data_IF_079349494224
#
_entry.id   IF_079349494224
#
_cell.length_a   1.000
_cell.length_b   1.000
_cell.length_c   1.000
_cell.angle_alpha   90.00
_cell.angle_beta   90.00
_cell.angle_gamma   90.00
#
_symmetry.space_group_name_H-M   'P 1'
#
loop_
_entity.id
_entity.type
_entity.pdbx_description
1 polymer ?
#
# COMPACT_ATOMS: atom_id res chain seq x y z
N UNK A 1 -9.62 17.78 -0.33
CA UNK A 1 -10.28 18.37 0.40
C UNK A 1 -10.27 19.79 0.33
N UNK A 2 -8.87 20.62 0.33
CA UNK A 2 -8.72 21.80 0.50
C UNK A 2 -9.17 22.86 -0.03
N UNK A 3 -9.32 22.49 -1.37
CA UNK A 3 -10.15 23.13 -2.74
C UNK A 3 -11.38 22.85 -2.56
N UNK A 4 -12.42 22.09 -2.52
CA UNK A 4 -13.69 21.84 -1.89
C UNK A 4 -14.16 22.80 -0.91
N UNK A 5 -13.41 23.22 0.10
CA UNK A 5 -13.64 23.94 0.90
C UNK A 5 -13.41 25.32 0.98
N UNK A 6 -12.59 25.69 0.12
CA UNK A 6 -12.57 26.54 -0.41
C UNK A 6 -13.58 27.33 -1.61
N UNK A 7 -14.22 26.57 -2.76
CA UNK A 7 -14.64 26.55 -3.32
C UNK A 7 -16.55 26.94 -2.85
N UNK A 8 -17.09 26.09 -1.60
CA UNK A 8 -17.83 26.33 -0.28
C UNK A 8 -18.27 27.47 0.27
N UNK A 9 -16.78 27.98 0.51
CA UNK A 9 -16.24 29.00 1.12
C UNK A 9 -16.42 30.17 0.21
N UNK A 10 -15.98 30.24 -0.96
CA UNK A 10 -16.31 31.91 -1.68
C UNK A 10 -17.50 31.64 -2.79
N UNK A 11 -18.33 30.48 -3.15
CA UNK A 11 -19.64 30.48 -2.91
C UNK A 11 -20.64 30.86 -1.79
N UNK A 12 -20.14 30.55 -0.74
CA UNK A 12 -20.80 30.78 0.59
C UNK A 12 -20.69 32.50 0.47
N UNK A 13 -19.62 33.40 0.62
CA UNK A 13 -18.90 34.57 0.23
C UNK A 13 -19.60 35.07 -0.60
N UNK A 14 -20.30 34.74 -1.50
CA UNK A 14 -20.46 35.60 -2.63
C UNK A 14 -22.00 35.22 -2.73
N UNK A 15 -22.75 34.40 -2.41
CA UNK A 15 -24.19 34.11 -1.83
C UNK A 15 -24.75 35.36 -0.97
N UNK A 16 -23.42 35.52 0.30
CA UNK A 16 -23.47 36.22 1.08
C UNK A 16 -23.81 37.99 0.98
N UNK A 17 -23.04 38.03 -0.15
CA UNK A 17 -22.61 39.54 -0.56
C UNK A 17 -23.81 39.79 -1.69
N UNK A 18 -24.16 38.85 -2.63
CA UNK A 18 -25.27 38.89 -3.70
C UNK A 18 -26.54 39.22 -2.62
N UNK A 19 -27.04 38.51 -1.84
CA UNK A 19 -27.44 39.09 -0.80
C UNK A 19 -27.97 39.86 -0.09
N UNK A 20 -27.21 40.31 0.72
CA UNK A 20 -26.76 42.04 1.46
C UNK A 20 -26.56 43.09 0.31
N UNK A 21 -26.55 42.66 -1.27
CA UNK A 21 -26.77 44.04 -1.54
C UNK A 21 -27.85 43.83 -2.03
N UNK A 22 -28.71 43.10 -2.82
CA UNK A 22 -29.77 42.70 -3.38
C UNK A 22 -30.72 43.22 -2.14
N UNK A 23 -30.78 43.23 -0.59
CA UNK A 23 -31.42 43.96 0.47
C UNK A 23 -31.12 45.29 0.25
N UNK A 24 -29.92 45.89 0.26
CA UNK A 24 -29.46 47.11 0.35
C UNK A 24 -30.57 48.22 -0.47
N UNK A 25 -30.90 47.37 -1.99
CA UNK A 25 -30.88 48.43 -2.82
C UNK A 25 -32.52 48.28 -2.99
N UNK A 26 -33.43 46.79 -2.79
CA UNK A 26 -34.33 47.16 -3.59
C UNK A 26 -35.07 46.81 -1.66
N UNK A 27 -35.02 47.22 -0.42
CA UNK A 27 -35.60 46.96 0.64
C UNK A 27 -36.85 45.56 0.86
N UNK A 28 -37.08 44.81 -0.26
CA UNK A 28 -38.03 43.98 -0.45
C UNK A 28 -38.01 42.40 -0.20
N UNK A 29 -38.39 42.08 0.35
CA UNK A 29 -38.08 40.49 1.51
C UNK A 29 -38.31 39.56 0.31
N UNK A 30 -39.36 39.98 -0.91
CA UNK A 30 -39.72 38.51 -1.98
C UNK A 30 -38.50 38.84 -2.88
N UNK A 31 -37.96 39.87 -3.62
CA UNK A 31 -37.14 39.82 -4.06
C UNK A 31 -35.98 39.33 -3.43
N UNK A 32 -35.82 39.77 -2.50
CA UNK A 32 -34.02 38.85 -1.90
C UNK A 32 -34.16 37.70 -1.65
N UNK A 33 -35.64 36.62 -1.27
CA UNK A 33 -35.81 35.31 -1.16
C UNK A 33 -35.91 34.80 -2.21
N UNK A 34 -35.97 35.33 -3.46
CA UNK A 34 -35.76 35.12 -4.56
C UNK A 34 -34.20 34.55 -5.18
N UNK A 35 -33.39 35.89 -4.88
CA UNK A 35 -32.34 35.72 -5.27
C UNK A 35 -31.53 34.69 -4.27
N UNK A 36 -32.33 34.65 -2.92
CA UNK A 36 -31.40 33.82 -2.37
C UNK A 36 -31.42 32.20 -2.41
N UNK A 37 -32.66 31.92 -2.73
CA UNK A 37 -33.38 30.77 -3.20
C UNK A 37 -32.73 30.71 -4.85
N UNK A 38 -32.77 31.04 -5.81
CA UNK A 38 -31.64 31.36 -7.17
C UNK A 38 -30.30 30.87 -6.97
N UNK A 39 -29.55 31.65 -5.87
CA UNK A 39 -27.92 31.44 -5.96
C UNK A 39 -27.88 30.39 -4.67
N UNK A 40 -28.68 29.61 -3.81
CA UNK A 40 -28.54 28.44 -3.30
C UNK A 40 -28.26 27.41 -3.96
N UNK A 41 -29.48 27.42 -5.56
CA UNK A 41 -29.63 25.96 -6.06
C UNK A 41 -28.64 25.82 -7.18
N UNK A 42 -28.44 27.53 -7.23
CA UNK A 42 -26.75 27.14 -8.65
C UNK A 42 -25.50 26.85 -7.81
N UNK A 43 -25.57 26.96 -6.41
CA UNK A 43 -24.47 26.26 -5.46
C UNK A 43 -24.50 25.06 -5.25
N UNK A 44 -25.52 24.38 -5.01
CA UNK A 44 -25.92 22.84 -4.82
C UNK A 44 -25.86 22.10 -6.18
N UNK A 45 -25.76 22.39 -7.27
CA UNK A 45 -25.34 22.35 -8.51
C UNK A 45 -24.08 22.22 -8.75
N UNK A 46 -23.46 23.28 -8.84
CA UNK A 46 -22.38 23.32 -8.44
C UNK A 46 -21.34 22.41 -7.77
N UNK A 47 -21.73 22.21 -6.85
CA UNK A 47 -20.52 21.37 -5.95
C UNK A 47 -21.47 19.76 -6.21
N UNK A 48 -22.57 19.42 -6.85
CA UNK A 48 -23.25 18.19 -6.93
C UNK A 48 -21.85 17.66 -8.24
N UNK A 49 -21.50 18.43 -9.24
CA UNK A 49 -20.85 18.93 -10.68
C UNK A 49 -19.19 18.48 -9.69
N UNK A 50 -19.10 18.81 -9.43
CA UNK A 50 -17.59 19.31 -8.69
C UNK A 50 -17.61 18.12 -7.93
N UNK A 51 -18.61 17.63 -6.91
CA UNK A 51 -18.27 16.53 -6.33
C UNK A 51 -18.16 15.20 -7.43
N UNK A 52 -19.32 14.57 -8.50
CA UNK A 52 -19.00 14.15 -9.31
C UNK A 52 -17.97 14.07 -10.26
N UNK A 53 -17.56 15.29 -10.70
CA UNK A 53 -16.08 15.04 -11.25
C UNK A 53 -14.84 14.61 -10.30
N UNK A 54 -14.96 15.11 -9.05
CA UNK A 54 -13.74 14.66 -8.36
C UNK A 54 -14.21 12.93 -8.48
N UNK A 55 -14.99 12.58 -8.32
CA UNK A 55 -15.78 10.93 -7.99
C UNK A 55 -15.11 10.07 -9.43
N UNK A 56 -15.58 10.89 -10.35
CA UNK A 56 -14.94 10.54 -12.07
C UNK A 56 -13.17 10.70 -11.77
N UNK A 57 -12.53 11.57 -11.42
CA UNK A 57 -10.98 11.98 -10.88
C UNK A 57 -10.42 10.79 -10.38
N UNK A 58 -10.96 10.57 -9.39
CA UNK A 58 -10.65 9.26 -8.43
C UNK A 58 -10.93 7.88 -8.96
N UNK A 59 -11.82 7.64 -9.65
CA UNK A 59 -11.93 6.56 -10.68
C UNK A 59 -11.00 6.23 -11.82
N UNK A 60 -10.74 7.56 -11.72
CA UNK A 60 -9.64 7.52 -13.66
C UNK A 60 -8.18 7.11 -12.67
N UNK A 61 -8.17 8.58 -11.52
CA UNK A 61 -6.91 7.49 -10.87
C UNK A 61 -6.69 6.28 -10.04
N UNK A 62 -7.65 5.16 -9.53
CA UNK A 62 -7.75 4.46 -9.48
C UNK A 62 -7.62 2.84 -10.45
N UNK A 63 -8.22 3.18 -11.38
CA UNK A 63 -7.92 2.20 -13.00
C UNK A 63 -6.54 2.53 -13.31
N UNK A 64 -6.03 3.94 -13.51
CA UNK A 64 -4.63 3.86 -13.69
C UNK A 64 -3.98 3.60 -12.97
N UNK A 65 -3.86 3.09 -11.18
CA UNK A 65 -2.97 2.68 -10.77
C UNK A 65 -3.43 1.02 -10.84
N UNK A 66 -4.26 0.45 -11.08
CA UNK A 66 -4.95 -0.67 -11.32
C UNK A 66 -3.90 -1.38 -12.30
N UNK A 67 -3.79 -0.64 -13.07
CA UNK A 67 -3.77 -1.42 -14.59
C UNK A 67 -2.01 -0.94 -14.36
N UNK A 68 -1.42 -0.06 -13.76
CA UNK A 68 0.03 0.13 -13.42
C UNK A 68 0.75 -1.35 -12.17
N UNK A 69 -0.45 -1.58 -11.22
CA UNK A 69 0.13 -2.54 -10.86
C UNK A 69 -0.19 -4.10 -11.67
N UNK A 70 -1.12 -4.17 -12.67
CA UNK A 70 -1.35 -5.47 -13.59
C UNK A 70 0.10 -5.59 -14.06
N UNK A 71 0.91 -4.06 -14.84
CA UNK A 71 1.97 -3.83 -15.52
C UNK A 71 3.15 -4.25 -14.46
N UNK A 72 2.91 -3.75 -12.96
CA UNK A 72 3.88 -4.05 -12.61
C UNK A 72 4.13 -5.55 -12.13
N UNK A 73 2.95 -6.48 -12.38
CA UNK A 73 2.96 -7.83 -11.74
C UNK A 73 2.79 -8.46 -13.11
N UNK A 74 3.85 -8.08 -13.72
CA UNK A 74 3.81 -9.08 -15.26
C UNK A 74 4.77 -9.95 -15.25
N UNK A 75 5.00 -10.57 -16.34
CA UNK A 75 5.73 -11.82 -16.58
C UNK A 75 6.91 -11.72 -16.25
N UNK A 76 7.64 -10.01 -16.40
CA UNK A 76 9.09 -9.59 -15.81
C UNK A 76 9.55 -10.16 -14.29
N UNK A 77 7.99 -9.65 -13.69
CA UNK A 77 8.58 -9.77 -12.59
C UNK A 77 8.00 -11.16 -11.77
N UNK A 78 7.35 -12.09 -12.26
CA UNK A 78 7.00 -13.46 -12.35
C UNK A 78 8.15 -14.09 -12.35
N UNK A 79 8.89 -13.99 -13.38
CA UNK A 79 10.58 -14.69 -14.05
C UNK A 79 11.45 -14.39 -12.57
N UNK A 80 11.46 -13.04 -12.32
CA UNK A 80 12.56 -12.72 -11.74
C UNK A 80 12.07 -13.77 -10.54
N UNK A 81 11.03 -13.64 -9.90
CA UNK A 81 10.38 -14.49 -8.35
C UNK A 81 10.43 -15.95 -8.89
N UNK A 82 10.09 -16.17 -10.39
CA UNK A 82 10.75 -18.25 -10.31
C UNK A 82 12.24 -18.24 -10.38
N UNK A 83 12.86 -17.15 -10.58
CA UNK A 83 14.26 -17.73 -10.89
C UNK A 83 14.56 -17.47 -9.11
N UNK A 84 14.53 -16.61 -8.38
CA UNK A 84 14.64 -16.69 -6.91
C UNK A 84 13.95 -17.89 -6.45
N UNK A 85 13.16 -18.70 -6.46
CA UNK A 85 12.70 -19.71 -6.52
C UNK A 85 13.39 -21.04 -6.66
N UNK A 86 13.69 -21.03 -7.58
CA UNK A 86 14.91 -22.08 -8.27
C UNK A 86 15.87 -22.25 -7.19
N UNK A 87 16.23 -21.07 -6.24
CA UNK A 87 17.75 -20.77 -5.16
C UNK A 87 17.06 -21.51 -4.27
N UNK A 88 15.85 -22.21 -4.44
CA UNK A 88 15.30 -23.44 -3.04
C UNK A 88 15.40 -24.91 -3.73
N UNK A 89 15.26 -24.69 -4.71
CA UNK A 89 14.91 -26.12 -5.27
C UNK A 89 16.34 -26.75 -5.67
N UNK A 90 17.38 -25.93 -6.15
CA UNK A 90 18.26 -26.72 -6.25
C UNK A 90 19.30 -27.22 -4.92
N UNK A 91 19.34 -29.06 -5.54
CA UNK A 91 20.09 -29.69 -4.37
C UNK A 91 20.21 -30.39 -3.32
N UNK A 92 18.98 -31.35 -3.31
CA UNK A 92 19.10 -32.56 -2.16
C UNK A 92 18.71 -31.93 -0.67
N UNK A 93 16.89 -31.83 -0.98
CA UNK A 93 16.16 -31.77 -0.12
C UNK A 93 16.08 -31.00 1.31
N UNK A 94 16.48 -30.14 1.22
CA UNK A 94 16.57 -28.65 1.61
C UNK A 94 17.77 -28.04 2.18
N UNK A 95 18.25 -26.86 1.32
CA UNK A 95 18.88 -25.52 1.13
C UNK A 95 18.97 -24.77 0.12
N UNK A 96 18.19 -23.61 0.97
CA UNK A 96 18.65 -22.23 0.71
C UNK A 96 19.59 -22.10 0.20
N UNK A 97 20.03 -21.05 -0.77
CA UNK A 97 21.27 -20.33 -1.22
C UNK A 97 21.77 -20.17 0.22
N UNK A 98 22.96 -20.42 0.03
CA UNK A 98 23.68 -19.36 1.60
C UNK A 98 23.63 -18.43 1.40
N UNK A 99 23.48 -17.53 2.39
CA UNK A 99 23.46 -15.90 2.59
C UNK A 99 24.67 -15.18 2.21
N UNK A 100 25.63 -16.22 2.63
CA UNK A 100 27.12 -15.55 1.81
C UNK A 100 27.63 -15.58 0.49
N UNK A 101 26.74 -16.66 -0.08
CA UNK A 101 26.66 -16.76 -1.25
C UNK A 101 26.20 -15.89 -2.27
N UNK A 102 24.87 -15.74 -1.59
CA UNK A 102 24.03 -14.54 -2.20
C UNK A 102 24.77 -13.42 -2.04
N UNK A 103 25.53 -12.74 -0.93
CA UNK A 103 25.63 -11.50 -1.10
C UNK A 103 27.34 -11.15 -1.61
N UNK A 104 27.99 -12.30 -2.06
CA UNK A 104 28.77 -12.01 -3.01
C UNK A 104 28.52 -11.92 -4.69
N UNK A 105 27.37 -12.48 -4.99
CA UNK A 105 26.92 -12.73 -6.09
C UNK A 105 25.79 -11.32 -6.21
N UNK A 106 26.26 -10.45 -7.45
CA UNK A 106 25.31 -9.36 -7.63
C UNK A 106 24.71 -9.45 -8.04
N UNK A 107 23.90 -10.09 -9.23
CA UNK A 107 22.93 -10.30 -9.91
C UNK A 107 22.03 -10.77 -9.39
N UNK A 108 22.45 -11.87 -8.30
CA UNK A 108 21.54 -12.47 -7.31
C UNK A 108 20.96 -10.86 -6.18
N UNK A 109 21.40 -10.21 -5.48
CA UNK A 109 21.05 -9.40 -5.06
C UNK A 109 20.35 -8.15 -6.29
N UNK A 110 20.90 -8.31 -7.29
CA UNK A 110 19.79 -7.16 -8.20
C UNK A 110 18.87 -7.48 -8.79
N UNK A 111 18.27 -8.83 -8.52
CA UNK A 111 17.36 -9.35 -8.86
C UNK A 111 16.19 -9.73 -7.78
N UNK A 112 17.10 -9.82 -6.82
CA UNK A 112 15.75 -9.89 -5.09
C UNK A 112 16.16 -8.37 -4.99
N UNK A 113 16.99 -7.31 -4.92
CA UNK A 113 16.54 -6.04 -5.45
C UNK A 113 15.72 -5.39 -6.38
N UNK A 114 15.13 -5.80 -7.32
CA UNK A 114 14.19 -5.47 -7.95
C UNK A 114 12.90 -5.77 -7.62
N UNK A 115 12.73 -7.48 -7.64
CA UNK A 115 11.36 -7.83 -7.41
C UNK A 115 10.72 -7.25 -5.86
N UNK A 116 11.35 -7.23 -5.11
CA UNK A 116 10.87 -6.27 -4.05
C UNK A 116 11.08 -4.73 -4.05
N UNK A 117 11.67 -3.91 -4.93
CA UNK A 117 11.09 -2.54 -5.13
C UNK A 117 9.60 -2.33 -5.88
N UNK A 118 9.49 -3.29 -7.16
CA UNK A 118 8.33 -3.64 -7.74
C UNK A 118 7.58 -3.81 -6.39
N UNK A 119 7.17 -5.17 -5.88
CA UNK A 119 6.59 -4.98 -4.49
C UNK A 119 6.30 -4.20 -3.58
N UNK A 120 7.03 -3.23 -3.37
CA UNK A 120 6.71 -2.23 -2.76
C UNK A 120 6.27 -1.06 -3.08
N UNK A 121 6.41 -0.61 -4.58
CA UNK A 121 5.60 0.16 -5.29
C UNK A 121 4.52 0.10 -5.01
N UNK A 122 4.05 -1.67 -5.91
CA UNK A 122 2.48 -2.18 -5.52
C UNK A 122 1.85 -1.79 -3.94
N UNK A 123 2.36 -1.81 -2.99
CA UNK A 123 1.88 -1.84 -1.59
C UNK A 123 2.02 -0.52 -1.00
N UNK A 124 2.83 0.23 -1.80
CA UNK A 124 2.19 2.22 -1.82
C UNK A 124 1.40 2.26 -2.44
N UNK A 125 1.20 1.83 -3.49
CA UNK A 125 -0.83 1.95 -3.75
C UNK A 125 -1.89 1.58 -3.25
N UNK A 126 -1.58 0.48 -2.43
CA UNK A 126 -2.50 -0.07 -1.55
C UNK A 126 -2.83 0.64 -0.20
N UNK A 127 -0.91 0.87 0.06
CA UNK A 127 -1.36 1.72 1.34
C UNK A 127 -2.15 3.61 0.78
N UNK A 128 -1.52 3.49 -0.33
CA UNK A 128 -2.53 5.11 -0.35
C UNK A 128 -3.87 4.79 -1.04
N UNK A 129 -4.51 3.66 -0.78
CA UNK A 129 -5.96 2.75 -1.15
C UNK A 129 -6.46 3.88 -2.74
N UNK A 130 -5.34 3.97 -3.42
CA UNK A 130 -5.14 3.87 -4.93
C UNK A 130 -6.01 2.53 -5.44
N UNK A 131 -4.92 1.58 -4.84
CA UNK A 131 -5.90 0.26 -5.14
C UNK A 131 -6.34 -0.72 -3.83
N UNK A 132 -7.47 -1.47 -3.88
CA UNK A 132 -7.94 -2.26 -2.51
C UNK A 132 -7.47 -2.94 -2.42
N UNK A 133 -7.24 -3.51 -1.03
CA UNK A 133 -6.27 -4.54 -0.30
C UNK A 133 -7.19 -5.79 -1.02
N UNK A 134 -8.28 -6.05 -1.17
CA UNK A 134 -9.42 -6.82 -1.78
C UNK A 134 -8.89 -7.55 -2.84
N UNK A 135 -8.44 -6.40 -3.72
CA UNK A 135 -7.93 -6.97 -5.14
C UNK A 135 -6.56 -7.67 -5.04
N UNK A 136 -5.83 -7.12 -4.51
CA UNK A 136 -4.32 -7.50 -3.83
C UNK A 136 -4.67 -9.32 -3.41
N UNK A 137 -5.61 -9.35 -2.27
CA UNK A 137 -5.63 -10.41 -1.72
C UNK A 137 -6.47 -11.49 -3.03
N UNK A 138 -6.98 -11.12 -3.43
CA UNK A 138 -7.77 -12.17 -4.55
C UNK A 138 -6.70 -12.59 -5.51
N UNK A 139 -5.88 -11.31 -6.32
CA UNK A 139 -5.71 -12.00 -7.18
C UNK A 139 -4.11 -12.34 -7.38
N UNK A 140 -3.39 -11.39 -6.07
CA UNK A 140 -2.34 -11.76 -5.65
C UNK A 140 -1.55 -12.74 -4.71
N UNK A 141 -2.49 -12.47 -3.71
CA UNK A 141 -1.93 -13.09 -2.14
C UNK A 141 -1.07 -14.46 -2.25
N UNK A 142 -1.44 -15.04 -3.23
CA UNK A 142 -0.48 -16.39 -3.26
C UNK A 142 0.81 -16.18 -3.39
N UNK A 143 0.93 -15.22 -5.02
CA UNK A 143 2.38 -14.87 -5.42
C UNK A 143 2.98 -13.93 -4.13
N UNK A 144 2.28 -12.93 -3.82
CA UNK A 144 2.94 -12.20 -2.48
C UNK A 144 3.48 -13.21 -1.65
N UNK A 145 2.69 -14.06 -0.92
CA UNK A 145 3.40 -14.84 0.26
C UNK A 145 4.18 -15.72 -0.22
N UNK A 146 4.05 -16.30 -1.15
CA UNK A 146 4.99 -17.17 -1.70
C UNK A 146 6.38 -16.14 -2.13
N UNK A 147 6.79 -15.50 -2.46
CA UNK A 147 7.87 -14.53 -3.22
C UNK A 147 8.85 -13.98 -1.78
N UNK A 148 7.43 -13.73 -0.64
CA UNK A 148 8.22 -12.98 0.54
C UNK A 148 8.71 -14.44 1.28
N UNK A 149 8.00 -15.75 1.56
CA UNK A 149 8.85 -16.78 1.32
C UNK A 149 10.40 -17.01 1.00
N UNK A 150 10.32 -17.40 -0.26
CA UNK A 150 11.45 -17.32 -1.35
C UNK A 150 12.36 -15.88 -0.59
N UNK A 151 12.10 -15.01 -0.46
CA UNK A 151 12.88 -13.55 -0.85
C UNK A 151 13.42 -14.01 0.96
N UNK A 152 12.46 -14.18 2.11
CA UNK A 152 13.14 -13.51 3.66
C UNK A 152 14.56 -13.55 3.98
N UNK A 153 15.00 -14.51 3.92
CA UNK A 153 16.72 -14.64 4.24
C UNK A 153 17.28 -13.39 3.35
N UNK A 154 17.25 -13.40 1.37
CA UNK A 154 17.41 -12.77 1.27
C UNK A 154 17.52 -10.92 1.77
N UNK A 155 16.06 -10.94 2.22
CA UNK A 155 15.61 -9.49 2.34
C UNK A 155 16.55 -8.86 3.65
N UNK A 156 16.39 -10.20 4.13
CA UNK A 156 16.88 -10.02 6.05
C UNK A 156 18.48 -9.69 5.64
N UNK A 157 19.15 -10.31 4.86
CA UNK A 157 21.05 -9.76 4.62
C UNK A 157 21.00 -8.96 3.91
N UNK A 158 20.10 -8.10 2.99
CA UNK A 158 20.22 -6.63 2.33
C UNK A 158 20.21 -6.01 3.43
N UNK A 159 19.28 -6.16 4.07
CA UNK A 159 18.94 -4.74 5.28
C UNK A 159 20.38 -4.97 6.38
N UNK A 160 20.65 -6.15 6.72
CA UNK A 160 21.34 -6.32 7.94
C UNK A 160 22.85 -5.47 7.41
N UNK A 161 23.36 -5.65 5.97
CA UNK A 161 24.17 -5.21 5.11
C UNK A 161 24.20 -3.72 4.79
N UNK A 162 22.88 -3.04 4.97
CA UNK A 162 22.89 -1.44 5.03
C UNK A 162 22.67 -1.26 6.11
N UNK A 163 21.91 -1.46 7.08
CA UNK A 163 21.39 -0.73 8.25
C UNK A 163 22.34 -1.03 9.34
N UNK A 164 23.09 -1.63 9.54
CA UNK A 164 23.93 -2.29 10.69
C UNK A 164 25.82 -1.86 10.53
N UNK A 165 25.87 -1.48 9.00
CA UNK A 165 27.26 -0.88 9.20
C UNK A 165 27.30 0.86 9.90
N UNK A 166 26.00 1.77 9.09
CA UNK A 166 26.42 3.03 10.61
C UNK A 166 25.60 3.48 11.00
N UNK A 167 25.98 2.77 12.12
CA UNK A 167 25.30 3.66 13.30
C UNK A 167 26.40 3.56 14.34
N UNK A 168 26.69 4.34 15.32
CA UNK A 168 27.44 4.20 16.90
C UNK A 168 26.18 3.55 17.91
N UNK A 169 26.86 2.29 18.64
CA UNK A 169 25.44 2.01 19.31
C UNK A 169 26.63 -0.07 19.74
N UNK A 170 25.85 -0.89 19.97
CA UNK A 170 25.69 -2.09 19.82
C UNK A 170 25.38 -3.16 18.68
N UNK A 171 25.94 -4.16 18.38
CA UNK A 171 25.79 -4.52 16.78
C UNK A 171 24.48 -4.95 17.00
N UNK A 172 24.13 -5.43 18.13
CA UNK A 172 22.70 -5.82 18.71
C UNK A 172 21.63 -4.39 18.42
N UNK A 173 21.73 -3.18 19.03
CA UNK A 173 20.64 -2.40 19.75
C UNK A 173 20.65 -1.54 17.53
N UNK A 174 21.98 -1.39 17.08
CA UNK A 174 21.78 -0.84 15.84
C UNK A 174 20.91 -1.95 14.34
N UNK A 175 21.19 -3.12 14.53
CA UNK A 175 19.41 -3.49 13.57
C UNK A 175 18.47 -4.00 14.31
N UNK A 176 18.51 -3.33 15.51
CA UNK A 176 17.35 -3.19 16.08
C UNK A 176 15.99 -2.09 16.19
N UNK A 177 16.84 -0.62 16.25
CA UNK A 177 16.62 0.18 16.10
C UNK A 177 16.75 1.22 15.23
N UNK A 178 17.41 0.93 13.94
CA UNK A 178 17.58 1.18 12.62
C UNK A 178 16.55 2.28 11.86
N UNK A 179 16.72 2.89 10.88
CA UNK A 179 15.15 2.83 10.56
C UNK A 179 15.10 2.43 9.24
N UNK A 180 14.00 2.21 9.42
CA UNK A 180 13.22 0.50 9.01
C UNK A 180 12.67 0.89 7.39
N UNK A 181 13.67 0.96 6.90
CA UNK A 181 13.30 2.08 5.44
C UNK A 181 13.04 0.79 4.27
N UNK A 182 14.01 -0.16 4.03
CA UNK A 182 13.78 -1.29 2.75
C UNK A 182 12.73 -1.58 2.66
N UNK A 183 11.74 -1.88 1.93
CA UNK A 183 10.18 -2.56 1.52
C UNK A 183 9.17 -2.37 2.48
N UNK A 184 8.96 -1.23 3.72
CA UNK A 184 7.73 -1.33 4.99
C UNK A 184 6.60 -1.57 3.70
N UNK A 185 5.82 -1.28 2.57
CA UNK A 185 4.87 -1.23 1.98
C UNK A 185 4.85 -2.56 1.19
N UNK A 186 5.68 -3.64 1.27
CA UNK A 186 5.78 -4.77 0.55
C UNK A 186 5.08 -5.79 1.98
N UNK A 187 6.22 -5.63 3.08
CA UNK A 187 5.54 -6.31 4.08
C UNK A 187 4.20 -5.71 4.52
N UNK A 188 3.52 -4.72 4.21
CA UNK A 188 2.02 -4.33 4.12
C UNK A 188 1.32 -5.62 3.47
N UNK A 189 1.70 -5.73 1.96
CA UNK A 189 1.03 -6.64 1.26
C UNK A 189 1.08 -8.07 1.72
N UNK A 190 2.66 -8.59 2.52
CA UNK A 190 3.06 -10.03 2.98
C UNK A 190 1.55 -9.96 3.91
N UNK A 191 1.13 -8.88 4.85
CA UNK A 191 0.55 -9.13 5.81
C UNK A 191 -0.94 -9.81 5.03
N UNK A 192 -1.31 -8.46 4.42
CA UNK A 192 -3.18 -8.51 4.03
C UNK A 192 -2.94 -9.75 3.23
N UNK A 193 -1.84 -10.34 2.61
CA UNK A 193 -1.80 -11.57 1.91
C UNK A 193 -2.05 -12.76 2.92
N UNK A 194 -1.41 -12.69 3.63
CA UNK A 194 -1.14 -14.07 4.60
C UNK A 194 -2.73 -14.47 5.72
N UNK A 195 -3.01 -13.22 6.15
CA UNK A 195 -4.42 -13.23 6.73
C UNK A 195 -5.16 -13.49 6.12
N UNK A 196 -5.70 -12.65 4.77
CA UNK A 196 -6.39 -13.42 3.89
C UNK A 196 -6.40 -14.98 3.52
N UNK A 197 -5.47 -15.11 3.10
CA UNK A 197 -5.03 -16.81 2.52
C UNK A 197 -5.18 -17.62 3.44
N UNK A 198 -4.76 -17.64 4.78
CA UNK A 198 -4.55 -18.47 5.73
C UNK A 198 -6.17 -18.78 6.96
N UNK A 199 -6.82 -17.49 6.64
CA UNK A 199 -8.31 -17.82 7.12
C UNK A 199 -9.22 -17.98 6.27
N UNK A 200 -9.21 -17.39 4.27
CA UNK A 200 -10.35 -18.35 3.64
C UNK A 200 -9.70 -19.13 3.00
N UNK A 201 -8.47 -19.83 2.77
CA UNK A 201 -7.81 -21.02 2.04
C UNK A 201 -6.78 -21.94 2.92
N UNK A 202 -7.05 -21.88 4.22
CA UNK A 202 -6.03 -22.53 4.89
C UNK A 202 -5.06 -23.62 4.54
N UNK A 203 -5.89 -24.94 3.72
CA UNK A 203 -4.65 -25.92 3.09
C UNK A 203 -3.40 -25.48 1.86
N UNK A 204 -4.29 -24.09 1.33
CA UNK A 204 -3.17 -23.29 0.42
C UNK A 204 -2.13 -22.78 1.00
N UNK A 205 -2.30 -21.96 2.11
CA UNK A 205 -1.34 -21.08 2.92
C UNK A 205 -0.78 -22.31 3.28
N UNK A 206 -1.31 -23.27 4.21
CA UNK A 206 -0.21 -24.47 4.56
C UNK A 206 0.98 -24.97 3.44
N UNK A 207 0.07 -25.53 2.09
CA UNK A 207 0.77 -25.94 1.74
C UNK A 207 1.96 -24.92 0.64
N UNK A 208 1.72 -23.20 1.32
CA UNK A 208 2.79 -22.49 0.47
C UNK A 208 4.15 -22.65 1.77
N UNK A 209 3.69 -22.44 2.69
CA UNK A 209 4.52 -22.64 4.28
C UNK A 209 5.75 -24.19 3.72
N UNK A 210 5.16 -25.15 3.90
CA UNK A 210 5.72 -26.58 2.89
C UNK A 210 6.67 -26.42 2.21
N UNK A 211 6.29 -25.55 0.99
CA UNK A 211 7.36 -25.88 0.10
C UNK A 211 9.00 -25.13 0.60
N UNK A 212 8.47 -24.44 1.29
CA UNK A 212 10.00 -24.00 1.97
C UNK A 212 10.34 -24.67 3.47
N UNK A 213 9.99 -26.23 3.75
CA UNK A 213 9.45 -26.22 4.97
C UNK A 213 9.76 -26.00 6.39
N UNK A 214 8.56 -24.89 6.19
CA UNK A 214 8.36 -23.67 7.10
C UNK A 214 7.16 -24.27 7.66
N UNK A 215 6.92 -24.17 9.21
CA UNK A 215 5.34 -23.48 9.83
C UNK A 215 4.48 -22.70 8.95
N UNK A 216 3.25 -23.08 9.52
CA UNK A 216 2.32 -21.71 9.34
C UNK A 216 2.73 -20.49 10.55
N UNK A 217 3.57 -20.00 10.54
CA UNK A 217 3.48 -19.06 11.63
C UNK A 217 2.91 -17.46 10.46
N UNK A 218 3.13 -16.18 11.73
CA UNK A 218 3.24 -14.93 11.15
C UNK A 218 4.89 -15.25 10.27
N UNK A 219 4.12 -14.61 9.35
CA UNK A 219 5.70 -13.79 8.20
C UNK A 219 6.50 -13.29 8.36
N UNK A 220 5.77 -11.91 8.87
CA UNK A 220 6.39 -10.70 9.30
C UNK A 220 6.66 -10.57 10.63
N UNK A 221 7.66 -10.73 11.24
CA UNK A 221 7.77 -10.20 12.63
C UNK A 221 7.29 -8.33 12.95
N UNK A 222 6.38 -8.03 13.89
CA UNK A 222 5.77 -7.30 14.32
C UNK A 222 6.72 -5.93 14.41
N UNK A 223 8.13 -6.37 14.93
CA UNK A 223 9.20 -5.64 14.81
C UNK A 223 9.87 -4.82 13.50
N UNK A 224 9.35 -5.70 12.18
CA UNK A 224 9.56 -5.41 10.94
C UNK A 224 8.54 -4.25 10.45
N UNK A 225 7.44 -3.97 11.19
CA UNK A 225 6.26 -3.16 10.51
C UNK A 225 6.20 -1.90 11.09
N UNK A 226 7.03 -0.80 10.42
CA UNK A 226 6.79 0.71 10.71
C UNK A 226 5.35 1.30 11.06
N UNK A 227 5.80 1.86 11.95
CA UNK A 227 4.57 2.67 12.78
C UNK A 227 3.12 2.70 12.17
N UNK A 228 3.53 3.72 10.95
CA UNK A 228 2.62 3.97 10.08
C UNK A 228 1.79 2.38 9.38
N UNK A 229 2.40 1.82 8.63
CA UNK A 229 1.56 0.83 8.53
C UNK A 229 1.18 -0.34 9.30
N UNK A 230 1.87 0.11 10.77
CA UNK A 230 0.91 -0.84 12.26
C UNK A 230 -0.08 0.33 12.33
N UNK A 231 -0.35 1.73 12.21
CA UNK A 231 -1.39 2.48 12.30
C UNK A 231 -2.71 1.93 11.25
N UNK A 232 -1.87 1.78 9.90
CA UNK A 232 -2.74 1.76 8.65
C UNK A 232 -3.64 0.00 9.09
N UNK A 233 -2.82 -0.89 9.11
CA UNK A 233 -3.11 -2.36 9.20
C UNK A 233 -4.10 -2.12 10.70
N UNK A 234 -4.38 -1.13 11.46
CA UNK A 234 -5.04 -1.37 12.47
C UNK A 234 -6.83 -0.86 12.22
N UNK A 235 -6.12 0.41 11.27
CA UNK A 235 -7.65 1.58 11.07
C UNK A 235 -8.42 0.11 9.74
N UNK A 236 -7.58 -0.96 9.39
CA UNK A 236 -8.36 -1.73 8.52
C UNK A 236 -8.95 -2.90 8.80
N UNK A 237 -8.89 -3.31 10.26
CA UNK A 237 -9.11 -4.54 10.65
C UNK A 237 -8.23 -5.79 10.89
N UNK A 238 -6.97 -5.72 10.74
CA UNK A 238 -5.99 -6.23 10.73
C UNK A 238 -5.53 -6.72 12.06
N UNK A 239 -6.06 -6.62 13.20
CA UNK A 239 -5.60 -6.63 15.09
C UNK A 239 -5.21 -7.72 15.05
N UNK A 240 -5.76 -8.89 15.27
CA UNK A 240 -5.52 -10.40 15.04
C UNK A 240 -3.68 -10.50 15.00
N UNK A 241 -3.44 -10.11 13.94
CA UNK A 241 -1.89 -9.93 13.07
C UNK A 241 -0.83 -9.26 13.73
N UNK A 242 -1.60 -8.11 14.88
CA UNK A 242 -0.86 -6.99 15.51
C UNK A 242 -0.85 -7.41 17.20
N UNK A 243 -2.00 -8.32 17.50
CA UNK A 243 -2.11 -9.01 18.42
C UNK A 243 -0.77 -9.83 18.93
#
# INVERSE_FOLDING_TARGET
MKGIKTVALVSAVVIFIATAATWAFTHDVNSTLIVLTLASTIATVMMAVTIYELDIAIKELNFEAVSATYGMMDESLKDKLRKIRSWWDQENGKMCLPVEEFMKDNEKRKIVGEASKILNRVGYFVYREFVGDWFIQEQYGGLILDSFLAMRPYLKALRDEAECREGEGSENEKCTNGPWFIRRFYLLLVVISYVYLCENFPEQCRGIFEKYGMNVEKPVPKGWLHREIREWLRRKGYWEYLA
#
